data_IF_709346883542
#
_entry.id   IF_709346883542
#
_cell.length_a   1.000
_cell.length_b   1.000
_cell.length_c   1.000
_cell.angle_alpha   90.00
_cell.angle_beta   90.00
_cell.angle_gamma   90.00
#
_symmetry.space_group_name_H-M   'P 1'
#
loop_
_entity.id
_entity.type
_entity.pdbx_description
1 polymer ?
#
# COMPACT_ATOMS: atom_id res chain seq x y z
N UNK A 1 20.26 15.01 33.46
CA UNK A 1 19.15 16.39 33.17
C UNK A 1 18.05 14.92 32.47
N UNK A 2 17.49 14.76 32.98
CA UNK A 2 16.04 14.36 32.25
C UNK A 2 15.50 14.41 31.00
N UNK A 3 16.25 14.33 30.06
CA UNK A 3 15.71 14.62 28.68
C UNK A 3 14.37 13.81 28.24
N UNK A 4 13.06 14.17 28.77
CA UNK A 4 12.18 14.00 28.98
C UNK A 4 11.87 14.97 27.50
N UNK A 5 12.07 14.59 26.51
CA UNK A 5 11.81 15.81 24.95
C UNK A 5 10.68 15.00 25.12
N UNK A 6 9.52 16.45 25.67
CA UNK A 6 8.15 16.60 25.62
C UNK A 6 7.43 15.91 24.18
N UNK A 7 7.54 14.51 23.95
CA UNK A 7 6.36 14.13 22.56
C UNK A 7 5.37 14.73 22.38
N UNK A 8 4.79 15.50 21.31
CA UNK A 8 3.50 16.45 21.54
C UNK A 8 2.33 15.52 21.48
N UNK A 9 1.66 16.03 22.84
CA UNK A 9 0.57 15.08 22.78
C UNK A 9 -0.65 15.08 21.83
N UNK A 10 0.00 15.57 20.31
CA UNK A 10 -0.61 15.67 18.84
C UNK A 10 -0.66 14.00 18.60
N UNK A 11 0.47 13.25 18.91
CA UNK A 11 0.72 12.22 18.65
C UNK A 11 0.51 11.29 19.01
N UNK A 12 0.72 10.83 20.84
CA UNK A 12 -0.32 10.50 21.42
C UNK A 12 -1.57 9.81 21.00
N UNK A 13 -2.24 10.90 21.02
CA UNK A 13 -3.70 10.52 20.83
C UNK A 13 -4.49 10.55 19.24
N UNK A 14 -3.17 10.59 18.26
CA UNK A 14 -3.43 10.21 17.12
C UNK A 14 -4.71 9.42 16.36
N UNK A 15 -5.87 9.94 15.59
CA UNK A 15 -6.37 8.75 15.07
C UNK A 15 -6.53 8.97 13.55
N UNK A 16 -6.04 8.15 12.65
CA UNK A 16 -6.35 8.34 11.17
C UNK A 16 -7.40 8.40 10.64
N UNK A 17 -8.51 9.11 10.28
CA UNK A 17 -9.25 8.87 9.06
C UNK A 17 -8.78 9.70 8.00
N UNK A 18 -9.46 8.85 6.78
CA UNK A 18 -9.44 9.62 5.45
C UNK A 18 -10.67 10.11 4.86
N UNK A 19 -10.58 11.16 4.35
CA UNK A 19 -11.93 11.78 3.86
C UNK A 19 -12.01 10.99 2.99
N UNK A 20 -13.13 10.15 2.22
CA UNK A 20 -13.52 9.66 0.87
C UNK A 20 -13.30 10.60 -0.19
N UNK A 21 -13.18 11.81 -0.30
CA UNK A 21 -13.34 13.02 -0.82
C UNK A 21 -12.00 13.36 -1.45
N UNK A 22 -11.07 13.62 -0.33
CA UNK A 22 -9.90 13.71 -0.83
C UNK A 22 -9.18 13.29 0.17
N UNK A 23 -8.98 11.66 -0.28
CA UNK A 23 -7.87 10.55 0.77
C UNK A 23 -6.88 10.85 0.03
N UNK A 24 -6.43 11.09 -0.89
CA UNK A 24 -4.44 10.82 -1.49
C UNK A 24 -3.73 11.92 -1.05
N UNK A 25 -5.09 13.12 -0.46
CA UNK A 25 -3.74 14.30 -0.41
C UNK A 25 -3.95 14.08 0.81
N UNK A 26 -4.46 13.60 1.89
CA UNK A 26 -5.21 14.07 3.18
C UNK A 26 -3.98 12.80 3.79
N UNK A 27 -3.80 11.56 3.02
CA UNK A 27 -2.86 10.56 3.67
C UNK A 27 -1.46 10.94 3.53
N UNK A 28 -1.24 11.33 2.10
CA UNK A 28 0.32 12.15 1.83
C UNK A 28 0.68 13.05 3.06
N UNK A 29 -0.35 14.14 3.32
CA UNK A 29 0.00 14.97 4.60
C UNK A 29 0.07 14.50 5.97
N UNK A 30 -0.67 13.33 6.28
CA UNK A 30 -0.02 12.77 7.65
C UNK A 30 0.44 12.27 7.51
N UNK A 31 1.52 11.07 6.59
CA UNK A 31 2.07 10.36 6.45
C UNK A 31 3.57 11.44 6.74
N UNK A 32 3.45 12.60 5.70
CA UNK A 32 4.75 13.59 6.50
C UNK A 32 4.95 14.58 7.28
N UNK A 33 3.93 15.13 8.40
CA UNK A 33 3.67 15.22 9.04
C UNK A 33 3.64 14.44 10.31
N UNK A 34 3.10 13.28 10.82
CA UNK A 34 3.90 12.06 11.64
C UNK A 34 4.57 11.04 11.36
N UNK A 35 5.09 10.94 10.39
CA UNK A 35 6.00 9.75 9.97
C UNK A 35 7.33 10.53 9.66
N UNK A 36 8.02 11.32 9.32
CA UNK A 36 8.43 12.24 8.96
C UNK A 36 8.57 13.41 8.90
N UNK A 37 8.31 13.78 10.12
CA UNK A 37 8.64 15.16 11.22
C UNK A 37 10.11 15.43 11.89
N UNK A 38 10.41 16.25 12.02
CA UNK A 38 12.15 16.91 12.33
C UNK A 38 11.91 16.43 14.03
N UNK A 39 10.48 16.18 14.51
CA UNK A 39 10.56 15.84 16.27
C UNK A 39 10.48 14.77 16.27
N UNK A 40 11.46 14.46 17.61
CA UNK A 40 11.95 13.19 18.10
C UNK A 40 10.95 12.87 18.49
N UNK A 41 10.25 11.58 17.82
CA UNK A 41 9.49 10.91 17.96
C UNK A 41 9.70 9.48 18.47
N UNK A 42 9.99 8.27 19.54
CA UNK A 42 9.88 7.32 19.83
C UNK A 42 9.48 5.91 18.88
N UNK A 43 10.46 4.99 18.36
CA UNK A 43 10.00 4.42 17.30
C UNK A 43 8.37 3.48 17.81
N UNK A 44 8.30 2.92 18.98
CA UNK A 44 7.30 2.75 19.17
C UNK A 44 5.72 3.51 18.69
N UNK A 45 5.60 4.87 18.84
CA UNK A 45 4.49 5.78 18.98
C UNK A 45 4.61 5.56 17.17
N UNK A 46 5.68 5.87 16.36
CA UNK A 46 5.94 5.81 15.06
C UNK A 46 5.11 4.72 14.77
N UNK A 47 5.31 3.44 14.78
CA UNK A 47 4.78 2.39 14.44
C UNK A 47 2.86 2.67 14.96
N UNK A 48 2.75 2.94 16.03
CA UNK A 48 1.50 2.61 16.30
C UNK A 48 0.42 3.93 15.51
N UNK A 49 1.49 5.15 14.73
CA UNK A 49 1.04 5.87 14.34
C UNK A 49 0.59 5.60 12.60
N UNK A 50 1.85 4.52 12.43
CA UNK A 50 1.62 3.92 11.14
C UNK A 50 0.67 2.47 11.16
N UNK A 51 0.63 2.06 12.02
CA UNK A 51 -0.81 0.60 11.67
C UNK A 51 -2.19 1.49 11.96
N UNK A 52 -2.34 2.93 12.51
CA UNK A 52 -3.88 3.86 12.47
C UNK A 52 -3.66 4.16 10.63
N UNK A 53 -2.46 4.99 10.36
CA UNK A 53 -2.51 4.87 8.94
C UNK A 53 -2.80 3.86 8.43
N UNK A 54 -2.11 2.66 7.98
CA UNK A 54 -1.99 1.66 7.69
C UNK A 54 -3.58 1.05 7.30
N UNK A 55 -4.27 0.84 8.75
CA UNK A 55 -5.77 0.68 8.89
C UNK A 55 -6.75 1.32 7.78
N UNK A 56 -6.49 3.03 8.31
CA UNK A 56 -7.15 3.78 7.46
C UNK A 56 -7.29 4.19 6.23
N UNK A 57 -6.03 3.74 5.58
CA UNK A 57 -5.71 3.79 4.13
C UNK A 57 -6.30 2.78 3.58
N UNK A 58 -6.28 1.42 3.69
CA UNK A 58 -7.02 -0.02 3.33
C UNK A 58 -8.39 0.37 3.72
N UNK A 59 -9.10 0.71 5.24
CA UNK A 59 -10.44 0.95 4.73
C UNK A 59 -10.82 1.76 3.86
N UNK A 60 -10.25 2.84 3.69
CA UNK A 60 -10.50 4.05 2.66
C UNK A 60 -10.86 3.37 1.13
N UNK A 61 -9.48 2.61 1.03
CA UNK A 61 -9.35 1.84 -0.17
C UNK A 61 -10.57 1.08 -0.47
N UNK A 62 -10.83 0.36 0.42
CA UNK A 62 -11.97 -0.65 0.14
C UNK A 62 -13.49 0.17 -0.09
N UNK A 63 -13.69 1.16 0.49
CA UNK A 63 -14.83 2.01 0.42
C UNK A 63 -14.69 2.81 -0.83
N UNK A 64 -13.78 3.40 -1.48
CA UNK A 64 -13.40 3.29 -2.81
C UNK A 64 -13.52 2.56 -3.89
N UNK A 65 -13.29 1.41 -3.75
CA UNK A 65 -13.13 0.26 -4.48
C UNK A 65 -15.02 -0.27 -4.59
N UNK A 66 -15.81 -0.27 -3.52
CA UNK A 66 -16.48 -1.70 -3.30
C UNK A 66 -17.68 -0.96 -2.36
N UNK A 67 -17.57 0.36 -1.93
CA UNK A 67 -19.27 1.17 -1.18
C UNK A 67 -19.74 1.57 -2.38
N UNK A 68 -21.13 2.40 -1.59
CA UNK A 68 -21.81 2.73 -2.51
C UNK A 68 -21.52 3.83 -3.58
N UNK A 69 -20.28 4.88 -3.21
CA UNK A 69 -19.60 5.96 -4.02
C UNK A 69 -18.53 5.63 -4.51
N UNK A 70 -18.42 4.28 -5.36
CA UNK A 70 -17.45 3.76 -5.86
C UNK A 70 -16.91 5.03 -6.69
N UNK A 71 -15.12 5.04 -6.35
CA UNK A 71 -14.17 6.22 -7.23
C UNK A 71 -12.73 5.20 -7.39
N UNK A 72 -12.87 4.45 -8.85
CA UNK A 72 -12.02 3.66 -9.18
C UNK A 72 -10.57 4.48 -9.31
N UNK A 73 -10.97 5.90 -9.44
CA UNK A 73 -9.15 6.49 -9.73
C UNK A 73 -9.03 7.19 -8.68
N UNK A 74 -9.90 7.35 -7.54
CA UNK A 74 -9.16 7.34 -6.20
C UNK A 74 -8.81 6.48 -5.74
N UNK A 75 -9.78 5.25 -5.82
CA UNK A 75 -8.44 4.36 -4.83
C UNK A 75 -7.59 3.92 -5.27
N UNK A 76 -7.42 3.39 -7.26
CA UNK A 76 -6.13 3.55 -7.77
C UNK A 76 -4.57 4.60 -7.41
N UNK A 77 -5.23 5.61 -7.23
CA UNK A 77 -4.12 6.78 -6.77
C UNK A 77 -3.78 6.59 -5.22
N UNK A 78 -4.68 5.62 -4.41
CA UNK A 78 -4.48 5.64 -3.39
C UNK A 78 -3.94 4.45 -2.29
N UNK A 79 -3.89 3.46 -3.40
CA UNK A 79 -3.32 2.42 -3.48
C UNK A 79 -2.34 2.16 -3.79
N UNK A 80 -1.71 2.63 -4.91
CA UNK A 80 -0.77 3.35 -5.06
C UNK A 80 0.62 3.99 -3.69
N UNK A 81 0.18 4.98 -3.45
CA UNK A 81 0.73 6.19 -2.14
C UNK A 81 0.99 5.16 -1.06
N UNK A 82 0.00 4.14 -0.92
CA UNK A 82 -0.11 3.54 0.46
C UNK A 82 1.01 2.39 0.24
N UNK A 83 1.09 1.68 -1.06
CA UNK A 83 1.87 0.62 -1.03
C UNK A 83 3.52 1.22 -1.08
N UNK A 84 3.62 2.52 -1.69
CA UNK A 84 4.96 3.09 -1.67
C UNK A 84 5.77 3.57 -0.29
N UNK A 85 4.55 3.79 0.68
CA UNK A 85 5.01 3.86 2.26
C UNK A 85 4.86 2.16 2.90
N UNK A 86 4.04 1.46 2.72
CA UNK A 86 3.95 -0.30 2.89
C UNK A 86 5.22 -0.86 3.30
N UNK A 87 5.62 -0.93 1.82
CA UNK A 87 7.07 -1.39 1.72
C UNK A 87 8.30 -0.76 2.48
N UNK A 88 7.85 0.03 2.93
CA UNK A 88 9.09 0.47 3.76
C UNK A 88 8.99 -0.09 5.70
N UNK A 89 7.70 -0.15 5.80
CA UNK A 89 7.01 0.03 7.58
C UNK A 89 6.58 -1.05 7.79
N UNK A 90 5.33 -1.87 6.71
CA UNK A 90 4.84 -2.89 7.10
C UNK A 90 4.31 -3.58 5.71
N UNK A 91 5.56 -4.46 5.13
CA UNK A 91 4.83 -4.97 3.52
C UNK A 91 4.06 -6.31 3.98
N UNK A 92 4.47 -6.83 5.09
CA UNK A 92 3.45 -8.05 5.42
C UNK A 92 2.11 -7.78 5.56
N UNK A 93 1.54 -6.86 6.57
CA UNK A 93 -0.14 -6.61 6.52
C UNK A 93 -0.51 -6.28 5.07
N UNK A 94 0.28 -5.44 4.30
CA UNK A 94 -0.16 -5.33 2.91
C UNK A 94 -0.40 -6.32 1.87
N UNK A 95 0.45 -6.82 2.17
CA UNK A 95 0.71 -8.65 1.29
C UNK A 95 -0.35 -10.00 1.76
N UNK A 96 -0.89 -9.34 2.88
CA UNK A 96 -1.76 -10.45 3.17
C UNK A 96 -3.17 -9.42 2.58
N UNK A 97 -3.33 -8.13 2.81
CA UNK A 97 -4.23 -7.75 2.70
C UNK A 97 -4.92 -7.51 0.85
N UNK A 98 -3.95 -7.55 0.30
CA UNK A 98 -3.79 -7.30 -1.15
C UNK A 98 -4.30 -8.37 -2.02
N UNK A 99 -4.70 -9.41 -1.35
CA UNK A 99 -4.78 -10.86 -1.85
C UNK A 99 -6.42 -10.70 -1.70
N UNK A 100 -6.90 -10.04 -0.77
CA UNK A 100 -8.18 -9.80 0.05
C UNK A 100 -8.88 -9.12 -1.37
N UNK A 101 -7.90 -7.64 -1.79
CA UNK A 101 -8.40 -7.20 -2.57
C UNK A 101 -8.47 -7.22 -3.93
N UNK A 102 -7.39 -8.26 -4.51
CA UNK A 102 -7.64 -9.11 -5.72
C UNK A 102 -8.79 -10.03 -5.56
N UNK A 103 -9.16 -11.01 -4.72
CA UNK A 103 -10.16 -11.89 -4.63
C UNK A 103 -11.41 -11.13 -5.15
N UNK A 104 -11.60 -9.91 -3.89
CA UNK A 104 -12.85 -9.28 -4.24
C UNK A 104 -13.29 -8.39 -5.34
N UNK A 105 -12.23 -8.41 -6.01
CA UNK A 105 -11.95 -7.57 -7.51
C UNK A 105 -12.51 -8.32 -8.60
N UNK A 106 -11.95 -9.38 -8.75
CA UNK A 106 -12.15 -10.66 -9.35
C UNK A 106 -13.05 -11.54 -8.87
N UNK A 107 -13.81 -11.43 -8.00
CA UNK A 107 -15.35 -11.98 -7.58
C UNK A 107 -16.45 -11.29 -8.12
N UNK A 108 -16.33 -9.86 -8.35
CA UNK A 108 -16.89 -8.99 -8.68
C UNK A 108 -16.52 -8.54 -10.19
N UNK A 109 -15.91 -9.03 -10.76
CA UNK A 109 -15.82 -8.68 -12.56
C UNK A 109 -15.10 -7.60 -12.50
N UNK A 110 -14.38 -6.76 -11.81
CA UNK A 110 -14.03 -5.50 -11.95
C UNK A 110 -12.20 -5.85 -12.23
N UNK A 111 -12.59 -6.40 -14.07
CA UNK A 111 -11.45 -6.59 -14.64
C UNK A 111 -11.06 -5.75 -14.99
N UNK A 112 -11.35 -4.33 -15.37
CA UNK A 112 -10.53 -3.39 -15.86
C UNK A 112 -9.72 -2.52 -15.17
N UNK A 113 -10.04 -2.43 -13.22
CA UNK A 113 -8.87 -2.12 -12.49
C UNK A 113 -8.09 -2.82 -12.19
N UNK A 114 -8.29 -4.16 -12.21
CA UNK A 114 -7.48 -5.07 -12.36
C UNK A 114 -6.22 -5.07 -13.21
N UNK A 115 -6.48 -5.16 -14.46
CA UNK A 115 -5.70 -5.20 -15.33
C UNK A 115 -4.91 -3.90 -15.49
N UNK A 116 -5.24 -2.59 -15.26
CA UNK A 116 -5.51 -1.38 -16.09
C UNK A 116 -4.47 -0.37 -14.73
N UNK A 117 -4.72 -1.32 -13.54
CA UNK A 117 -4.03 -0.52 -12.02
C UNK A 117 -3.15 -1.65 -11.62
N UNK A 118 -3.75 -2.65 -11.04
CA UNK A 118 -2.86 -3.79 -10.25
C UNK A 118 -2.06 -4.11 -10.63
N UNK A 119 -2.51 -4.78 -12.22
CA UNK A 119 -1.33 -5.46 -12.97
C UNK A 119 -0.15 -4.20 -13.51
N UNK A 120 -0.69 -3.56 -14.38
CA UNK A 120 0.18 -2.15 -14.81
C UNK A 120 0.64 -1.34 -14.34
N UNK A 121 0.63 -1.22 -13.02
CA UNK A 121 1.37 -0.96 -12.04
C UNK A 121 2.13 -1.53 -11.23
N UNK A 122 1.81 -2.49 -10.94
CA UNK A 122 2.52 -3.43 -9.94
C UNK A 122 2.22 -3.77 -8.48
N UNK A 123 0.83 -3.07 -8.23
CA UNK A 123 0.17 -2.90 -7.03
C UNK A 123 0.16 -4.62 -6.15
N UNK A 124 0.49 -5.43 -6.61
CA UNK A 124 0.29 -6.78 -5.87
C UNK A 124 1.29 -6.38 -4.68
N UNK A 125 1.68 -7.83 -4.07
CA UNK A 125 2.39 -7.72 -3.29
C UNK A 125 3.78 -7.08 -2.95
N UNK A 126 4.30 -6.56 -2.12
CA UNK A 126 5.84 -5.91 -2.09
C UNK A 126 6.52 -7.53 -1.67
N UNK A 127 7.86 -6.97 -2.34
CA UNK A 127 8.73 -8.00 -2.60
C UNK A 127 10.48 -7.50 -3.10
N UNK A 128 11.11 -8.37 -2.89
CA UNK A 128 12.62 -7.83 -3.47
C UNK A 128 12.72 -6.85 -4.82
N UNK A 129 11.95 -6.31 -5.04
CA UNK A 129 11.96 -5.58 -6.54
C UNK A 129 11.50 -4.05 -5.57
N UNK A 130 10.92 -4.03 -4.58
CA UNK A 130 10.52 -2.87 -4.05
C UNK A 130 10.22 -2.64 -2.40
N UNK A 131 10.77 -3.52 -1.95
CA UNK A 131 11.45 -3.21 -0.65
C UNK A 131 12.44 -4.11 -0.34
N UNK A 132 13.54 -3.26 0.72
CA UNK A 132 14.58 -3.76 1.28
C UNK A 132 14.51 -4.69 2.15
N UNK A 133 13.26 -5.28 2.75
CA UNK A 133 13.08 -5.80 3.71
C UNK A 133 13.45 -7.51 3.27
N UNK A 134 12.92 -7.27 1.94
CA UNK A 134 13.14 -8.90 1.39
C UNK A 134 14.11 -9.30 0.52
N UNK A 135 14.65 -10.77 0.34
CA UNK A 135 16.03 -10.84 -0.38
C UNK A 135 15.37 -11.54 -1.95
N UNK A 136 15.85 -11.65 -3.19
CA UNK A 136 15.89 -11.76 -4.52
C UNK A 136 16.59 -13.90 -4.49
N UNK A 137 17.19 -13.67 -3.27
CA UNK A 137 18.13 -14.92 -3.56
C UNK A 137 16.77 -16.13 -2.19
N UNK A 138 16.22 -15.50 -1.27
CA UNK A 138 15.75 -16.22 -0.30
C UNK A 138 14.04 -16.11 -0.70
N UNK A 139 13.73 -15.10 -1.01
CA UNK A 139 12.11 -14.57 -1.04
C UNK A 139 11.61 -15.02 -2.75
N UNK A 140 10.48 -15.66 -1.68
CA UNK A 140 9.65 -15.99 -3.68
C UNK A 140 8.57 -14.62 -4.38
N UNK A 141 9.24 -14.18 -5.35
CA UNK A 141 8.47 -13.89 -5.94
C UNK A 141 7.10 -13.80 -6.26
N UNK A 142 6.63 -12.75 -6.25
CA UNK A 142 4.40 -12.95 -6.02
C UNK A 142 4.19 -13.21 -7.28
N UNK A 143 4.94 -13.27 -8.52
CA UNK A 143 4.09 -13.65 -9.44
C UNK A 143 2.75 -14.41 -9.71
N UNK A 144 2.53 -15.59 -8.79
CA UNK A 144 1.22 -15.71 -8.85
C UNK A 144 0.33 -15.53 -8.59
N UNK A 145 0.48 -13.90 -7.86
CA UNK A 145 -0.76 -13.28 -7.17
C UNK A 145 -1.35 -12.49 -8.64
N UNK A 146 -0.52 -12.08 -9.96
CA UNK A 146 -1.05 -11.58 -11.11
C UNK A 146 -1.66 -12.29 -11.87
N UNK A 147 -1.86 -14.20 -12.20
CA UNK A 147 -1.84 -15.15 -12.96
C UNK A 147 -3.48 -15.02 -13.31
N UNK A 148 -4.26 -14.57 -12.79
CA UNK A 148 -5.96 -14.29 -12.91
C UNK A 148 -6.36 -13.37 -14.01
N UNK A 149 -7.28 -13.54 -14.78
CA UNK A 149 -8.01 -12.89 -15.86
C UNK A 149 -7.44 -12.58 -16.92
N UNK A 150 -6.46 -13.87 -17.61
CA UNK A 150 -5.74 -13.50 -18.33
C UNK A 150 -4.59 -12.67 -17.98
N UNK A 151 -4.38 -12.28 -16.92
CA UNK A 151 -3.11 -11.50 -16.94
C UNK A 151 -1.71 -12.36 -16.49
N UNK A 152 -0.74 -11.80 -16.16
CA UNK A 152 0.64 -12.61 -16.11
C UNK A 152 1.57 -11.37 -15.36
N UNK A 153 2.59 -11.52 -14.41
CA UNK A 153 3.32 -10.12 -14.25
C UNK A 153 4.11 -9.30 -14.80
N UNK A 154 4.19 -8.27 -14.74
CA UNK A 154 4.56 -7.60 -15.95
C UNK A 154 6.05 -8.24 -15.91
N UNK A 155 6.80 -8.17 -15.18
CA UNK A 155 8.65 -8.77 -15.53
C UNK A 155 8.24 -9.84 -15.96
N UNK A 156 7.06 -10.80 -16.58
CA UNK A 156 7.87 -12.34 -17.02
C UNK A 156 7.27 -11.78 -18.41
N UNK A 157 6.79 -10.76 -19.13
CA UNK A 157 6.37 -10.18 -20.01
C UNK A 157 7.75 -10.31 -20.94
N UNK A 158 8.49 -9.64 -19.77
CA UNK A 158 10.12 -8.81 -20.78
C UNK A 158 11.01 -10.19 -20.96
N UNK A 159 10.81 -10.89 -20.31
CA UNK A 159 11.98 -12.41 -20.80
C UNK A 159 10.81 -13.07 -22.33
N UNK A 160 9.46 -12.83 -22.29
CA UNK A 160 9.36 -13.86 -24.13
C UNK A 160 9.92 -12.90 -25.09
N UNK A 161 10.35 -11.83 -24.94
CA UNK A 161 10.30 -11.00 -26.02
C UNK A 161 12.33 -10.77 -25.99
N UNK A 162 13.00 -10.96 -25.08
CA UNK A 162 14.32 -11.21 -25.94
C UNK A 162 14.11 -12.23 -26.90
N UNK A 163 14.59 -11.79 -28.26
CA UNK A 163 15.43 -13.03 -29.10
C UNK A 163 16.80 -13.11 -28.79
N UNK A 164 17.52 -14.30 -29.47
CA UNK A 164 18.75 -14.52 -28.71
C UNK A 164 19.73 -14.42 -29.80
N UNK A 165 20.46 -13.44 -28.68
CA UNK A 165 21.72 -12.43 -30.02
C UNK A 165 22.47 -13.59 -30.40
#
# INVERSE_FOLDING_TARGET
>A
MSDDDEVPEDFADFDATLPLTDPVTTFKKLIDEKMFTDLFVPDHMKFEIWDKLDAAARDAIWKLLFGEEADLQQAGALLKNYKSRAVFFSPDNYNEWIVLVRDELLKREMFDFWKNTVVAEQLGPAWAADSDLYDDLDDPEPAAFYNFAGCKAAWLKSEEETPDR
#
